data_IF_505691646761
#
_entry.id   IF_505691646761
#
_cell.length_a   1.000
_cell.length_b   1.000
_cell.length_c   1.000
_cell.angle_alpha   90.00
_cell.angle_beta   90.00
_cell.angle_gamma   90.00
#
_symmetry.space_group_name_H-M   'P 1'
#
loop_
_entity.id
_entity.type
_entity.pdbx_description
1 polymer ?
#
# COMPACT_ATOMS: atom_id res chain seq x y z
N UNK A 1 28.15 36.56 -1.99
CA UNK A 1 26.24 35.77 -1.94
C UNK A 1 26.55 34.66 -2.04
N UNK A 2 26.53 33.92 -0.68
CA UNK A 2 27.23 32.49 0.16
C UNK A 2 25.47 31.56 -0.31
N UNK A 3 25.22 30.89 -1.56
CA UNK A 3 24.46 29.88 -1.74
C UNK A 3 24.37 29.05 -0.81
N UNK A 4 23.17 29.41 0.00
CA UNK A 4 22.98 28.37 0.82
C UNK A 4 22.50 27.22 0.08
N UNK A 5 23.03 25.57 0.64
CA UNK A 5 23.04 24.73 0.25
C UNK A 5 21.32 24.80 1.00
N UNK A 6 20.13 24.74 0.09
CA UNK A 6 19.24 24.23 0.58
C UNK A 6 18.43 22.88 0.09
N UNK A 7 19.31 22.35 1.29
CA UNK A 7 18.66 20.72 0.70
C UNK A 7 17.50 20.52 1.51
N UNK A 8 16.49 19.79 0.11
CA UNK A 8 15.19 19.70 0.78
C UNK A 8 14.94 18.63 1.34
N UNK A 9 14.56 18.93 2.86
CA UNK A 9 14.32 17.70 3.71
C UNK A 9 13.65 16.39 2.84
N UNK A 10 12.71 16.29 2.70
CA UNK A 10 11.86 15.67 2.32
C UNK A 10 12.67 14.94 1.61
N UNK A 11 13.68 15.04 0.52
CA UNK A 11 14.30 13.94 -0.34
C UNK A 11 15.72 13.52 0.40
N UNK A 12 15.62 14.05 1.32
CA UNK A 12 17.68 13.49 2.05
C UNK A 12 16.71 12.38 3.00
N UNK A 13 15.04 12.43 3.84
CA UNK A 13 14.27 11.33 4.32
C UNK A 13 14.03 10.10 3.30
N UNK A 14 13.59 10.47 2.16
CA UNK A 14 13.48 9.65 1.24
C UNK A 14 14.43 8.53 0.42
N UNK A 15 15.24 9.67 0.34
CA UNK A 15 16.50 8.68 -0.09
C UNK A 15 17.50 8.06 0.91
N UNK A 16 17.63 8.29 2.43
CA UNK A 16 18.24 7.21 3.55
C UNK A 16 16.88 5.96 3.30
N UNK A 17 16.07 6.33 3.42
CA UNK A 17 14.64 5.28 3.38
C UNK A 17 14.86 4.72 2.39
N UNK A 18 14.78 4.59 1.30
CA UNK A 18 15.25 4.42 0.25
C UNK A 18 16.42 3.49 -0.19
N UNK A 19 17.52 3.99 0.17
CA UNK A 19 18.22 3.18 0.47
C UNK A 19 18.38 2.02 1.48
N UNK A 20 18.14 2.43 2.73
CA UNK A 20 17.48 1.33 3.90
C UNK A 20 16.99 0.38 3.57
N UNK A 21 15.58 0.57 2.51
CA UNK A 21 14.77 -0.64 1.91
C UNK A 21 15.29 -1.54 1.53
N UNK A 22 16.56 -1.29 0.35
CA UNK A 22 16.85 -1.84 -0.92
C UNK A 22 18.44 -2.65 0.10
N UNK A 23 18.59 -2.06 1.66
CA UNK A 23 19.40 -2.82 2.32
C UNK A 23 18.77 -3.86 2.65
N UNK A 24 17.88 -3.30 2.94
CA UNK A 24 17.02 -4.46 3.99
C UNK A 24 16.67 -5.93 3.28
N UNK A 25 16.61 -5.60 2.09
CA UNK A 25 15.84 -7.08 0.92
C UNK A 25 17.10 -7.35 0.44
N UNK A 26 18.29 -6.85 0.02
CA UNK A 26 19.39 -7.33 -0.49
C UNK A 26 19.99 -8.81 1.20
N UNK A 27 19.67 -7.83 2.39
CA UNK A 27 19.71 -8.50 3.35
C UNK A 27 18.84 -9.42 3.60
N UNK A 28 17.60 -9.09 2.84
CA UNK A 28 16.59 -10.65 3.69
C UNK A 28 16.75 -11.88 2.18
N UNK A 29 17.13 -11.55 1.13
CA UNK A 29 17.28 -12.22 0.28
C UNK A 29 18.61 -13.08 0.60
N UNK A 30 19.79 -12.33 1.18
CA UNK A 30 20.85 -13.49 1.65
C UNK A 30 20.57 -14.58 2.21
N UNK A 31 19.90 -14.84 2.85
CA UNK A 31 19.41 -15.85 3.65
C UNK A 31 18.67 -17.04 2.87
N UNK A 32 18.14 -16.88 1.77
CA UNK A 32 18.39 -17.58 0.62
C UNK A 32 19.38 -18.76 0.20
N UNK A 33 20.68 -18.18 0.76
CA UNK A 33 22.29 -18.17 0.51
C UNK A 33 22.64 -19.88 1.14
N UNK A 34 21.69 -19.82 2.31
CA UNK A 34 21.66 -21.41 3.52
C UNK A 34 20.56 -22.47 2.75
N UNK A 35 20.38 -21.78 1.86
CA UNK A 35 19.53 -22.94 1.03
C UNK A 35 20.15 -23.82 0.16
N UNK A 36 19.70 -24.68 -0.18
CA UNK A 36 20.73 -26.11 -0.96
C UNK A 36 21.04 -25.33 -2.50
N UNK A 37 20.04 -24.45 -2.91
CA UNK A 37 20.17 -24.08 -4.25
C UNK A 37 19.59 -22.71 -4.20
N UNK A 38 20.02 -21.48 -5.35
CA UNK A 38 19.32 -20.44 -5.05
C UNK A 38 18.47 -20.07 -7.25
N UNK A 39 17.50 -19.39 -7.26
CA UNK A 39 17.25 -18.98 -8.40
C UNK A 39 18.45 -18.90 -9.11
N UNK A 40 18.74 -19.18 -10.88
CA UNK A 40 19.04 -18.82 -11.67
C UNK A 40 19.86 -17.39 -12.08
N UNK A 41 18.51 -16.52 -11.41
CA UNK A 41 18.47 -15.25 -11.06
C UNK A 41 19.29 -14.99 -10.46
N UNK A 42 19.91 -14.83 -9.12
CA UNK A 42 19.69 -14.61 -7.69
C UNK A 42 20.87 -13.45 -7.36
N UNK A 43 21.89 -14.15 -8.29
CA UNK A 43 23.16 -13.47 -8.01
C UNK A 43 23.47 -11.88 -8.93
N UNK A 44 22.64 -12.29 -10.21
CA UNK A 44 22.39 -11.16 -11.49
C UNK A 44 21.61 -9.89 -10.69
N UNK A 45 20.58 -10.16 -9.60
CA UNK A 45 19.25 -9.64 -8.90
C UNK A 45 20.06 -8.65 -7.70
N UNK A 46 20.90 -9.59 -6.90
CA UNK A 46 21.65 -9.09 -5.67
C UNK A 46 22.63 -7.98 -6.28
N UNK A 47 23.49 -8.68 -7.56
CA UNK A 47 24.75 -7.25 -8.14
C UNK A 47 23.09 -6.01 -8.34
N UNK A 48 22.31 -6.39 -9.20
CA UNK A 48 21.60 -5.33 -9.73
C UNK A 48 20.97 -4.42 -8.66
N UNK A 49 21.05 -4.87 -7.62
CA UNK A 49 20.35 -4.74 -6.18
C UNK A 49 21.30 -3.56 -5.45
N UNK A 50 22.43 -4.19 -5.10
CA UNK A 50 23.54 -2.96 -4.89
C UNK A 50 24.14 -1.95 -5.82
N UNK A 51 24.03 -1.79 -7.03
CA UNK A 51 23.93 -0.80 -8.14
C UNK A 51 22.77 0.30 -7.69
N UNK A 52 21.91 -0.71 -7.77
CA UNK A 52 20.33 0.42 -7.81
C UNK A 52 20.97 1.25 -6.26
N UNK A 53 21.02 0.39 -5.25
CA UNK A 53 21.46 1.06 -3.97
C UNK A 53 22.22 2.28 -4.24
N UNK A 54 23.72 2.13 -4.83
CA UNK A 54 24.45 3.04 -4.81
C UNK A 54 24.00 4.23 -5.98
N UNK A 55 23.04 4.21 -6.91
CA UNK A 55 22.38 5.00 -7.84
C UNK A 55 21.76 5.68 -7.56
N UNK A 56 20.92 5.23 -6.57
CA UNK A 56 19.82 5.78 -5.39
C UNK A 56 20.44 6.95 -4.23
N UNK A 57 21.65 6.74 -3.81
CA UNK A 57 22.37 7.11 -3.31
C UNK A 57 22.74 8.07 -3.53
N UNK A 58 23.43 8.11 -5.40
CA UNK A 58 24.19 9.24 -5.85
C UNK A 58 22.57 10.22 -6.47
N UNK A 59 21.51 9.97 -6.61
CA UNK A 59 20.77 10.13 -6.93
C UNK A 59 20.14 11.38 -5.77
N UNK A 60 20.06 11.41 -4.49
CA UNK A 60 19.48 11.05 -3.30
C UNK A 60 20.58 12.51 -3.01
N UNK A 61 22.07 12.02 -2.37
CA UNK A 61 22.45 12.80 -1.47
C UNK A 61 23.94 13.58 -2.51
N UNK A 62 23.34 13.16 -3.61
CA UNK A 62 24.51 14.07 -4.65
C UNK A 62 23.52 15.47 -5.83
N UNK A 63 22.34 15.44 -5.20
CA UNK A 63 20.90 16.13 -6.46
C UNK A 63 22.07 17.30 -6.78
N UNK A 64 22.88 18.51 -6.04
CA UNK A 64 23.52 19.34 -6.13
C UNK A 64 24.17 19.29 -7.77
N UNK A 65 24.92 18.02 -7.70
CA UNK A 65 25.66 17.78 -8.84
C UNK A 65 25.22 17.43 -10.25
N UNK A 66 23.79 17.17 -10.54
CA UNK A 66 23.03 16.71 -11.77
C UNK A 66 21.75 17.57 -11.78
N UNK A 67 21.05 18.13 -10.69
CA UNK A 67 19.90 18.89 -10.82
C UNK A 67 20.39 20.31 -11.95
N UNK A 68 21.50 21.03 -11.76
CA UNK A 68 22.09 22.36 -12.74
C UNK A 68 21.97 21.94 -14.22
N UNK A 69 21.86 20.70 -14.30
CA UNK A 69 22.07 20.26 -15.65
C UNK A 69 21.23 20.19 -16.42
N UNK A 70 20.11 20.88 -17.46
CA UNK A 70 18.78 20.27 -17.82
C UNK A 70 19.05 18.95 -18.38
N UNK A 71 19.63 18.59 -19.38
CA UNK A 71 20.21 16.96 -19.57
C UNK A 71 19.85 15.90 -18.67
N UNK A 72 20.72 16.04 -17.53
CA UNK A 72 21.25 15.38 -15.95
C UNK A 72 20.15 15.22 -15.53
N UNK A 73 19.24 16.32 -15.17
CA UNK A 73 17.85 16.33 -14.59
C UNK A 73 16.84 15.74 -14.84
N UNK A 74 16.70 15.71 -16.30
CA UNK A 74 15.78 14.62 -16.83
C UNK A 74 16.19 13.16 -16.64
N UNK A 75 17.29 12.66 -17.02
CA UNK A 75 17.97 11.42 -17.12
C UNK A 75 17.80 11.15 -15.59
N UNK A 76 17.96 11.75 -14.52
CA UNK A 76 17.83 11.71 -13.10
C UNK A 76 16.18 11.53 -12.66
N UNK A 77 15.49 12.24 -13.19
CA UNK A 77 14.13 11.68 -13.13
C UNK A 77 13.65 10.95 -13.81
N UNK A 78 14.01 10.33 -15.02
CA UNK A 78 13.78 8.66 -15.64
C UNK A 78 13.98 7.67 -14.72
N UNK A 79 15.19 8.05 -14.22
CA UNK A 79 15.68 6.75 -13.31
C UNK A 79 14.89 6.63 -12.09
N UNK A 80 14.85 8.01 -11.32
CA UNK A 80 13.78 7.72 -10.17
C UNK A 80 12.57 6.89 -10.47
N UNK A 81 12.17 7.50 -11.70
CA UNK A 81 10.57 6.89 -11.71
C UNK A 81 11.28 5.22 -12.44
N UNK A 82 11.81 4.78 -12.74
CA UNK A 82 12.26 3.41 -13.39
C UNK A 82 12.33 2.43 -12.08
N UNK A 83 13.15 3.38 -11.63
CA UNK A 83 13.26 2.27 -9.88
C UNK A 83 12.07 2.53 -8.84
N UNK A 84 11.02 2.90 -9.24
CA UNK A 84 9.56 2.64 -8.69
C UNK A 84 9.25 1.37 -9.21
N UNK A 85 9.56 0.87 -10.19
CA UNK A 85 9.12 -0.63 -10.49
C UNK A 85 9.97 -1.97 -9.82
N UNK A 86 10.23 -1.43 -8.99
CA UNK A 86 11.41 -2.82 -8.40
C UNK A 86 10.02 -2.30 -6.77
N UNK A 87 9.09 -1.99 -7.01
CA UNK A 87 9.01 -1.09 -5.92
C UNK A 87 9.03 -0.73 -4.70
N UNK A 88 10.28 -0.35 -4.74
CA UNK A 88 11.02 1.00 -3.88
C UNK A 88 10.28 2.34 -4.09
N UNK A 89 8.82 2.43 -3.25
CA UNK A 89 7.96 3.37 -3.61
C UNK A 89 8.60 4.69 -3.17
N UNK A 90 9.86 5.01 -2.15
CA UNK A 90 10.30 6.32 -1.71
C UNK A 90 11.38 6.62 -3.10
N UNK A 91 11.83 5.56 -3.75
CA UNK A 91 12.52 6.26 -5.12
C UNK A 91 11.49 7.38 -5.60
N UNK A 92 10.02 7.49 -6.23
CA UNK A 92 8.47 8.08 -6.34
C UNK A 92 8.76 9.22 -5.46
N UNK A 93 8.48 9.33 -3.97
CA UNK A 93 9.04 10.43 -2.91
C UNK A 93 9.91 11.17 -3.40
N UNK A 94 10.94 10.47 -3.62
CA UNK A 94 12.02 11.53 -3.99
C UNK A 94 11.65 12.11 -5.15
N UNK A 95 11.37 11.39 -6.35
CA UNK A 95 11.19 12.49 -7.75
C UNK A 95 9.65 13.40 -7.63
N UNK A 96 8.85 13.01 -6.66
CA UNK A 96 7.82 14.12 -6.28
C UNK A 96 8.49 15.22 -5.38
N UNK A 97 9.52 14.89 -4.52
CA UNK A 97 9.94 16.21 -4.33
C UNK A 97 10.79 16.99 -4.59
N UNK A 98 11.69 15.96 -6.13
CA UNK A 98 12.11 17.37 -6.75
C UNK A 98 11.61 18.45 -7.26
N UNK A 99 10.50 17.40 -7.55
CA UNK A 99 9.01 18.28 -8.76
C UNK A 99 9.20 19.48 -8.06
N UNK A 100 8.26 19.16 -7.07
CA UNK A 100 7.79 19.99 -6.18
C UNK A 100 8.40 21.22 -5.58
N UNK A 101 9.95 21.00 -5.37
CA UNK A 101 11.02 21.91 -5.08
C UNK A 101 11.18 23.01 -6.10
N UNK A 102 11.54 22.38 -7.37
CA UNK A 102 11.24 23.42 -8.44
C UNK A 102 10.04 24.68 -8.72
N UNK A 103 8.86 23.98 -8.40
CA UNK A 103 7.35 24.76 -8.37
C UNK A 103 7.13 25.52 -7.39
N UNK A 104 8.18 25.34 -5.59
CA UNK A 104 8.33 26.01 -5.03
C UNK A 104 9.50 27.12 -5.47
N UNK A 105 10.48 26.91 -5.64
CA UNK A 105 11.87 27.75 -5.84
C UNK A 105 11.53 28.76 -6.73
N UNK A 106 10.81 28.37 -8.52
CA UNK A 106 10.85 29.16 -9.27
C UNK A 106 9.38 30.34 -9.17
N UNK A 107 8.49 29.66 -8.17
CA UNK A 107 7.45 30.41 -7.98
C UNK A 107 7.17 31.15 -6.77
N UNK A 108 7.51 30.62 -6.15
CA UNK A 108 7.57 31.01 -4.35
C UNK A 108 6.11 30.79 -3.83
N UNK A 109 5.91 29.84 -4.38
CA UNK A 109 4.42 29.37 -3.65
C UNK A 109 4.43 28.27 -2.31
N UNK A 110 4.25 28.82 -1.29
CA UNK A 110 4.45 27.90 -0.48
C UNK A 110 4.08 26.34 -0.16
N UNK A 111 4.84 25.58 -0.20
CA UNK A 111 5.12 24.26 -0.13
C UNK A 111 4.85 23.19 0.62
N UNK A 112 3.66 22.97 0.99
CA UNK A 112 2.33 22.10 2.03
C UNK A 112 2.82 20.81 1.69
N UNK A 113 3.99 20.42 0.49
CA UNK A 113 4.26 18.98 1.16
C UNK A 113 5.55 18.88 1.90
N UNK A 114 6.25 19.97 2.16
CA UNK A 114 7.55 19.69 3.28
C UNK A 114 6.30 19.77 4.54
N UNK A 115 5.57 20.52 4.71
CA UNK A 115 5.07 20.80 6.14
C UNK A 115 4.76 19.43 6.07
N UNK A 116 3.83 19.07 5.49
CA UNK A 116 3.07 17.72 5.60
C UNK A 116 4.21 16.39 5.69
N UNK A 117 5.04 16.00 4.99
CA UNK A 117 6.34 15.31 4.98
C UNK A 117 7.34 15.55 6.90
N UNK A 118 7.60 16.72 6.70
CA UNK A 118 7.83 16.87 8.36
C UNK A 118 7.08 16.55 9.45
N UNK A 119 5.95 16.81 9.14
CA UNK A 119 4.78 16.79 9.93
C UNK A 119 4.46 14.77 10.37
N UNK A 120 4.71 14.06 9.24
CA UNK A 120 4.86 12.59 9.27
C UNK A 120 5.89 12.12 9.81
N UNK A 121 7.27 12.78 9.85
CA UNK A 121 8.09 12.29 9.94
C UNK A 121 8.64 12.21 11.79
N UNK A 122 7.95 13.52 12.36
CA UNK A 122 7.51 13.38 13.50
C UNK A 122 6.97 12.44 14.07
N UNK A 123 6.30 11.79 13.45
CA UNK A 123 5.52 10.48 13.94
C UNK A 123 6.50 9.47 13.93
N UNK A 124 7.69 9.04 14.38
CA UNK A 124 8.24 7.88 14.69
C UNK A 124 7.80 7.02 14.27
N UNK A 125 6.76 6.11 14.92
CA UNK A 125 5.98 5.43 14.58
C UNK A 125 5.18 4.58 13.14
N UNK A 126 4.90 6.04 12.62
CA UNK A 126 4.50 5.93 11.53
C UNK A 126 5.72 5.99 10.16
N UNK A 127 6.98 6.75 10.31
CA UNK A 127 7.98 6.67 9.93
C UNK A 127 8.41 5.20 9.53
N UNK A 128 8.30 3.98 10.79
CA UNK A 128 8.77 3.15 10.72
C UNK A 128 7.87 2.02 9.89
N UNK A 129 6.90 2.22 10.18
CA UNK A 129 5.68 1.78 9.20
C UNK A 129 5.53 2.25 7.66
N UNK A 130 5.75 3.12 7.19
CA UNK A 130 6.59 3.79 5.89
C UNK A 130 7.44 2.79 5.42
N UNK A 131 8.21 2.78 5.79
CA UNK A 131 9.60 1.69 5.85
C UNK A 131 9.27 0.25 6.01
N UNK A 132 8.44 -0.86 6.93
CA UNK A 132 8.24 -1.88 6.57
C UNK A 132 7.42 -1.83 5.82
N UNK A 133 6.06 -1.23 5.49
CA UNK A 133 5.32 -1.00 4.29
C UNK A 133 6.02 -1.28 2.73
N UNK A 134 7.09 -0.30 2.43
CA UNK A 134 7.83 -0.24 1.53
C UNK A 134 8.94 -1.49 1.00
N UNK A 135 9.58 -2.19 2.30
CA UNK A 135 10.38 -3.27 2.40
C UNK A 135 9.06 -4.33 1.84
N UNK A 136 7.93 -4.33 2.26
CA UNK A 136 7.36 -5.48 2.12
C UNK A 136 7.02 -5.61 0.69
N UNK A 137 6.86 -4.23 0.28
CA UNK A 137 6.44 -3.84 -1.18
C UNK A 137 7.50 -4.53 -2.04
N UNK A 138 8.31 -3.61 -1.85
CA UNK A 138 10.21 -4.34 -2.76
C UNK A 138 10.36 -5.60 -3.00
N UNK A 139 10.25 -6.57 -1.54
CA UNK A 139 10.66 -7.58 -1.43
C UNK A 139 9.49 -8.39 -2.23
N UNK A 140 8.10 -7.85 -2.24
CA UNK A 140 7.47 -8.87 -3.00
C UNK A 140 7.56 -8.81 -4.47
N UNK A 141 7.81 -7.49 -4.98
CA UNK A 141 7.85 -7.41 -6.56
C UNK A 141 8.95 -8.39 -6.93
N UNK A 142 10.25 -7.97 -6.21
CA UNK A 142 11.47 -8.50 -6.21
C UNK A 142 11.40 -10.32 -6.32
N UNK A 143 10.71 -10.91 -5.33
CA UNK A 143 10.53 -12.03 -4.85
C UNK A 143 10.80 -13.15 -5.76
N UNK A 144 10.17 -12.55 -7.26
CA UNK A 144 10.38 -13.67 -8.45
C UNK A 144 11.70 -14.38 -8.64
N UNK A 145 12.38 -13.26 -8.72
CA UNK A 145 13.96 -13.11 -8.82
C UNK A 145 14.76 -13.56 -7.87
N UNK A 146 14.44 -13.43 -6.40
CA UNK A 146 15.38 -13.59 -5.44
C UNK A 146 14.97 -14.55 -4.84
N UNK A 147 13.38 -15.62 -5.28
CA UNK A 147 13.08 -16.84 -4.23
C UNK A 147 12.39 -17.54 -4.88
N UNK A 148 12.84 -18.86 -4.79
CA UNK A 148 12.28 -19.92 -5.40
C UNK A 148 10.64 -20.39 -5.35
N UNK A 149 9.90 -19.74 -6.26
CA UNK A 149 8.92 -19.74 -6.44
C UNK A 149 7.86 -20.99 -5.58
N UNK A 150 8.80 -22.42 -6.45
CA UNK A 150 8.16 -23.91 -6.57
C UNK A 150 8.90 -24.01 -4.89
N UNK A 151 9.61 -23.82 -4.41
CA UNK A 151 9.13 -23.72 -3.13
C UNK A 151 8.78 -23.37 -1.94
N UNK A 152 7.38 -22.45 -2.82
CA UNK A 152 6.31 -22.27 -2.09
C UNK A 152 5.25 -23.08 -2.73
N UNK A 153 5.32 -23.35 -3.76
CA UNK A 153 4.21 -24.00 -4.20
C UNK A 153 4.21 -25.13 -4.58
N UNK A 154 4.92 -25.84 -4.77
CA UNK A 154 5.33 -27.26 -5.16
C UNK A 154 5.39 -28.23 -3.78
N UNK A 155 4.68 -29.24 -3.54
CA UNK A 155 5.25 -30.30 -2.31
C UNK A 155 6.64 -31.43 -2.36
N UNK A 156 7.00 -31.31 -1.26
CA UNK A 156 8.32 -31.46 -1.07
C UNK A 156 8.38 -32.42 -0.04
N UNK A 157 8.13 -33.80 -0.24
CA UNK A 157 7.24 -34.54 0.91
C UNK A 157 8.87 -35.27 2.24
N UNK A 158 10.14 -34.44 1.10
CA UNK A 158 11.10 -34.63 2.23
C UNK A 158 11.16 -34.27 3.54
N UNK A 159 10.72 -33.00 3.18
CA UNK A 159 10.98 -31.79 3.82
C UNK A 159 9.78 -31.14 4.90
N UNK A 160 8.61 -32.31 4.89
CA UNK A 160 7.47 -31.99 6.05
C UNK A 160 7.81 -31.98 7.29
N UNK A 161 7.12 -30.38 7.56
CA UNK A 161 7.38 -30.19 9.08
C UNK A 161 8.20 -30.00 10.04
N UNK A 162 9.55 -29.65 8.99
CA UNK A 162 10.90 -29.22 9.60
C UNK A 162 10.52 -27.73 10.26
N UNK A 163 11.56 -28.15 11.51
CA UNK A 163 11.39 -26.83 12.54
C UNK A 163 12.28 -25.54 11.88
N UNK A 164 12.16 -24.44 12.04
CA UNK A 164 13.05 -23.40 12.39
C UNK A 164 14.53 -24.02 12.07
N UNK A 165 14.76 -23.42 10.80
CA UNK A 165 17.06 -24.00 10.61
C UNK A 165 17.12 -22.41 9.77
N UNK A 166 18.34 -22.79 9.57
CA UNK A 166 19.13 -21.68 8.62
C UNK A 166 18.43 -22.07 7.50
N UNK A 167 18.39 -23.22 7.15
CA UNK A 167 17.87 -23.33 5.53
C UNK A 167 16.30 -23.37 5.35
N UNK A 168 15.33 -23.41 6.47
CA UNK A 168 14.23 -23.54 6.46
C UNK A 168 14.02 -22.51 7.83
N UNK A 169 14.12 -20.66 7.43
CA UNK A 169 14.18 -19.61 8.63
C UNK A 169 13.02 -19.94 9.30
N UNK A 170 11.64 -20.36 9.01
CA UNK A 170 10.17 -20.25 9.75
C UNK A 170 9.74 -22.01 9.46
N UNK A 171 10.53 -22.93 9.48
CA UNK A 171 10.30 -24.00 9.08
C UNK A 171 9.74 -24.16 7.54
N UNK A 172 9.17 -25.87 7.85
CA UNK A 172 8.29 -26.06 6.30
C UNK A 172 7.27 -26.18 6.76
N UNK A 173 5.84 -26.12 5.72
CA UNK A 173 4.67 -26.80 6.57
C UNK A 173 4.31 -28.43 6.16
N UNK A 174 2.90 -28.61 5.91
CA UNK A 174 2.87 -30.30 5.78
C UNK A 174 2.37 -30.75 4.83
N UNK A 175 2.86 -29.92 3.41
CA UNK A 175 3.74 -30.39 2.35
C UNK A 175 4.73 -30.26 1.92
N UNK A 176 5.28 -29.57 3.23
CA UNK A 176 7.49 -29.68 2.77
C UNK A 176 7.48 -28.33 2.27
N UNK A 177 6.44 -27.47 2.00
CA UNK A 177 6.87 -26.33 1.13
C UNK A 177 7.15 -25.01 2.47
N UNK A 178 8.55 -24.35 2.01
CA UNK A 178 9.47 -23.90 3.15
C UNK A 178 8.44 -22.55 3.11
N UNK A 179 8.30 -22.14 4.50
CA UNK A 179 7.04 -21.33 4.95
C UNK A 179 7.60 -20.46 4.93
N UNK A 180 9.25 -19.09 5.13
CA UNK A 180 9.34 -18.29 4.67
C UNK A 180 9.28 -17.54 3.18
N UNK A 181 10.09 -18.58 2.45
CA UNK A 181 9.57 -17.94 0.82
C UNK A 181 7.97 -17.96 0.67
N UNK A 182 6.96 -18.97 1.15
CA UNK A 182 5.71 -18.68 1.35
C UNK A 182 5.40 -17.48 1.37
N UNK A 183 5.51 -17.29 2.72
CA UNK A 183 5.01 -15.48 3.05
C UNK A 183 5.58 -14.50 2.12
N UNK A 184 6.83 -14.42 1.87
CA UNK A 184 7.39 -13.68 0.86
C UNK A 184 6.78 -13.43 -0.52
N UNK A 185 6.40 -14.61 -0.49
CA UNK A 185 5.45 -14.80 -2.17
C UNK A 185 4.43 -14.34 -1.88
N UNK A 186 3.32 -14.89 -0.88
CA UNK A 186 2.15 -14.51 -0.51
C UNK A 186 2.20 -12.96 -0.30
N UNK A 187 2.87 -12.33 -0.17
CA UNK A 187 2.85 -10.79 0.27
C UNK A 187 2.46 -10.23 -1.21
N UNK A 188 2.83 -10.66 -2.39
CA UNK A 188 1.95 -9.85 -3.19
C UNK A 188 0.82 -9.98 -3.54
N UNK A 189 0.62 -11.19 -3.18
CA UNK A 189 -1.41 -11.61 -3.40
C UNK A 189 -2.27 -10.77 -3.01
N UNK A 190 -1.93 -10.63 -1.38
CA UNK A 190 -2.56 -10.49 0.22
C UNK A 190 -2.32 -8.71 -0.27
N UNK A 191 -1.07 -8.25 -0.42
CA UNK A 191 -1.10 -6.84 -0.71
C UNK A 191 -1.88 -6.64 -2.12
N UNK A 192 -2.13 -6.99 -3.17
CA UNK A 192 -2.78 -6.63 -4.31
C UNK A 192 -4.56 -7.08 -4.00
N UNK A 193 -5.11 -7.80 -3.01
CA UNK A 193 -6.25 -8.02 -2.86
C UNK A 193 -6.77 -7.11 -1.92
N UNK A 194 -6.11 -6.63 -0.97
CA UNK A 194 -6.56 -5.78 -0.13
C UNK A 194 -6.63 -3.98 -0.31
N UNK A 195 -5.50 -3.73 -1.71
CA UNK A 195 -5.35 -2.10 -2.24
C UNK A 195 -6.64 -2.52 -2.98
N UNK A 196 -6.80 -3.35 -4.01
CA UNK A 196 -7.34 -3.59 -5.28
C UNK A 196 -8.79 -3.39 -4.75
N UNK A 197 -9.44 -3.84 -3.82
CA UNK A 197 -10.74 -3.86 -3.14
C UNK A 197 -11.17 -2.39 -2.32
N UNK A 198 -10.06 -1.90 -1.57
CA UNK A 198 -10.40 -0.29 -0.93
C UNK A 198 -10.49 0.61 -2.03
N UNK A 199 -9.09 0.25 -3.05
CA UNK A 199 -9.40 1.29 -4.51
C UNK A 199 -10.82 1.08 -4.88
N UNK A 200 -11.35 -0.20 -5.39
CA UNK A 200 -12.54 -0.17 -6.14
C UNK A 200 -13.71 0.79 -5.21
N UNK A 201 -13.38 0.18 -4.09
CA UNK A 201 -14.52 1.01 -2.98
C UNK A 201 -14.28 2.67 -3.05
N UNK A 202 -13.43 2.70 -2.86
CA UNK A 202 -12.90 4.55 -2.50
C UNK A 202 -13.55 4.98 -3.99
N UNK A 203 -13.06 4.48 -5.23
CA UNK A 203 -13.45 5.28 -6.58
C UNK A 203 -14.74 5.00 -6.58
N UNK A 204 -15.40 4.07 -6.59
CA UNK A 204 -17.17 3.72 -6.65
C UNK A 204 -18.08 4.69 -5.68
N UNK A 205 -17.65 4.59 -4.27
CA UNK A 205 -17.87 5.01 -2.96
C UNK A 205 -17.95 6.88 -3.36
N UNK A 206 -16.74 7.41 -3.89
CA UNK A 206 -16.38 8.39 -3.74
C UNK A 206 -17.68 9.29 -5.13
N UNK A 207 -17.88 8.79 -6.35
CA UNK A 207 -18.70 8.94 -7.38
C UNK A 207 -20.21 8.74 -6.60
N UNK A 208 -20.53 7.73 -6.37
CA UNK A 208 -21.79 7.57 -5.62
C UNK A 208 -22.10 8.49 -4.87
N UNK A 209 -21.33 9.07 -3.84
CA UNK A 209 -21.54 10.12 -2.43
C UNK A 209 -21.40 11.08 -2.93
N UNK A 210 -20.45 11.50 -3.84
CA UNK A 210 -20.75 12.89 -4.71
C UNK A 210 -21.76 13.65 -5.38
N UNK A 211 -22.42 12.06 -6.23
CA UNK A 211 -23.59 12.41 -7.26
C UNK A 211 -24.34 12.90 -5.83
N UNK A 212 -24.78 12.03 -4.79
CA UNK A 212 -25.93 11.75 -3.67
C UNK A 212 -25.94 13.42 -3.11
N UNK A 213 -24.60 13.63 -2.47
CA UNK A 213 -24.45 14.81 -1.63
C UNK A 213 -24.53 16.52 -2.50
N UNK A 214 -24.27 16.23 -4.10
CA UNK A 214 -24.41 16.98 -4.84
C UNK A 214 -26.00 17.74 -5.09
N UNK A 215 -26.83 16.42 -5.94
CA UNK A 215 -27.58 16.06 -6.55
C UNK A 215 -28.86 16.19 -5.59
N UNK A 216 -29.66 16.41 -4.84
CA UNK A 216 -31.16 16.56 -3.76
C UNK A 216 -32.22 15.09 -4.28
N UNK A 217 -32.03 15.18 -5.63
CA UNK A 217 -33.17 14.25 -6.45
C UNK A 217 -32.89 13.32 -6.20
N UNK A 218 -31.39 13.10 -6.25
CA UNK A 218 -30.51 11.17 -6.93
C UNK A 218 -30.30 10.54 -5.03
N UNK A 219 -30.25 11.62 -4.17
CA UNK A 219 -29.27 11.43 -2.83
C UNK A 219 -30.42 10.22 -2.19
N UNK A 220 -31.61 10.19 -2.23
CA UNK A 220 -32.49 9.43 -1.42
C UNK A 220 -32.47 7.93 -1.66
N UNK A 221 -32.29 8.07 -3.47
CA UNK A 221 -32.38 7.06 -3.75
C UNK A 221 -31.27 6.04 -3.80
N UNK A 222 -29.75 6.78 -4.13
CA UNK A 222 -28.41 6.47 -4.22
C UNK A 222 -27.89 5.87 -2.30
N UNK A 223 -28.54 6.32 -1.94
CA UNK A 223 -28.62 6.47 0.06
C UNK A 223 -29.47 5.34 0.27
N UNK A 224 -30.59 4.61 -0.61
CA UNK A 224 -31.43 3.75 0.09
C UNK A 224 -30.86 2.65 -0.28
N UNK A 225 -30.31 2.44 -1.32
CA UNK A 225 -29.33 1.28 -1.61
C UNK A 225 -28.42 0.77 -1.56
N UNK A 226 -27.91 1.73 -1.01
CA UNK A 226 -26.14 2.07 0.09
C UNK A 226 -26.62 1.41 1.70
N UNK A 227 -27.69 1.59 1.99
CA UNK A 227 -28.31 1.13 3.84
C UNK A 227 -28.46 -0.21 3.03
N UNK A 228 -29.06 -0.61 2.02
CA UNK A 228 -29.40 -1.93 2.05
C UNK A 228 -28.08 -3.17 1.64
N UNK A 229 -27.39 -2.26 0.99
CA UNK A 229 -26.03 -3.08 1.15
C UNK A 229 -24.93 -3.24 2.10
N UNK A 230 -25.22 -1.85 3.23
CA UNK A 230 -25.01 -1.78 4.01
C UNK A 230 -25.52 -2.60 5.89
N UNK A 231 -26.97 -3.03 5.82
CA UNK A 231 -27.97 -3.67 6.62
C UNK A 231 -27.08 -4.66 6.49
N UNK A 232 -26.52 -5.84 5.42
CA UNK A 232 -25.20 -6.79 5.48
C UNK A 232 -24.21 -6.43 6.04
N UNK A 233 -23.96 -7.73 7.01
CA UNK A 233 -22.48 -7.23 7.68
C UNK A 233 -21.57 -7.75 6.81
N UNK A 234 -20.10 -6.87 6.14
CA UNK A 234 -19.56 -7.27 5.04
C UNK A 234 -18.92 -8.08 5.25
N UNK A 235 -18.49 -9.07 6.44
CA UNK A 235 -17.78 -10.23 5.79
C UNK A 235 -19.15 -11.42 5.43
N UNK A 236 -20.19 -11.55 6.12
CA UNK A 236 -21.76 -12.10 5.61
C UNK A 236 -21.91 -12.40 4.01
N UNK A 237 -21.88 -10.90 3.69
CA UNK A 237 -21.98 -10.62 2.36
C UNK A 237 -20.92 -11.14 1.68
N UNK A 238 -19.96 -10.77 1.91
CA UNK A 238 -18.84 -11.37 1.16
C UNK A 238 -18.53 -13.31 1.05
N UNK A 239 -19.04 -13.80 2.19
CA UNK A 239 -19.31 -15.17 2.39
C UNK A 239 -20.36 -16.07 1.52
N UNK A 240 -21.61 -15.08 1.42
CA UNK A 240 -22.91 -15.14 0.63
C UNK A 240 -22.39 -15.07 -0.83
N UNK A 241 -21.83 -14.12 -1.58
CA UNK A 241 -20.89 -14.01 -2.75
C UNK A 241 -20.03 -15.20 -3.26
N UNK A 242 -18.88 -15.43 -2.21
CA UNK A 242 -18.12 -16.45 -2.53
C UNK A 242 -18.77 -17.86 -2.70
N UNK A 243 -19.71 -18.23 -1.50
CA UNK A 243 -20.56 -19.29 -1.50
C UNK A 243 -21.24 -19.94 -2.82
N UNK A 244 -22.21 -18.37 -3.16
CA UNK A 244 -22.85 -18.24 -4.93
C UNK A 244 -22.02 -18.07 -5.72
N UNK A 245 -20.70 -17.63 -6.27
CA UNK A 245 -20.03 -17.74 -8.13
C UNK A 245 -18.74 -18.11 -7.52
N UNK A 246 -18.23 -18.83 -6.25
CA UNK A 246 -17.41 -20.02 -5.57
C UNK A 246 -15.97 -19.28 -5.66
N UNK A 247 -14.85 -19.33 -4.78
CA UNK A 247 -13.63 -19.53 -4.31
C UNK A 247 -12.80 -19.22 -5.52
N UNK A 248 -12.88 -17.81 -5.47
CA UNK A 248 -11.62 -16.91 -6.83
C UNK A 248 -11.00 -15.69 -6.16
N UNK A 249 -9.86 -15.44 -6.33
CA UNK A 249 -9.47 -13.88 -6.46
C UNK A 249 -10.30 -12.68 -6.89
N UNK A 250 -10.86 -13.21 -7.66
CA UNK A 250 -11.61 -12.05 -8.39
C UNK A 250 -12.87 -12.11 -7.38
N UNK A 251 -13.80 -13.21 -6.94
CA UNK A 251 -14.69 -13.14 -6.49
C UNK A 251 -14.51 -12.07 -4.86
N UNK A 252 -13.59 -12.64 -4.34
CA UNK A 252 -13.23 -11.87 -3.19
C UNK A 252 -12.82 -10.72 -3.50
N UNK A 253 -12.02 -10.00 -4.50
CA UNK A 253 -12.08 -8.69 -4.53
C UNK A 253 -13.42 -8.09 -4.74
N UNK A 254 -14.84 -8.21 -5.88
CA UNK A 254 -15.47 -8.00 -6.01
C UNK A 254 -16.41 -7.48 -4.42
N UNK A 255 -16.42 -8.55 -3.77
CA UNK A 255 -17.20 -8.90 -2.73
C UNK A 255 -16.54 -8.02 -1.15
N UNK A 256 -15.25 -8.40 -1.56
CA UNK A 256 -14.82 -6.93 0.06
C UNK A 256 -15.18 -5.19 -1.25
N UNK A 257 -14.79 -5.30 -2.30
CA UNK A 257 -15.18 -3.94 -2.89
C UNK A 257 -17.07 -3.64 -2.57
N UNK A 258 -17.87 -4.47 -2.94
CA UNK A 258 -19.26 -3.70 -2.88
C UNK A 258 -19.98 -4.01 -1.31
N UNK A 259 -19.09 -4.80 -0.29
CA UNK A 259 -19.48 -4.41 1.32
C UNK A 259 -18.41 -3.22 1.72
N UNK A 260 -17.67 -2.32 1.33
CA UNK A 260 -17.28 -1.13 1.82
C UNK A 260 -17.53 0.00 0.94
N UNK A 261 -18.33 -0.04 -0.32
CA UNK A 261 -18.86 1.00 -1.39
C UNK A 261 -19.67 2.18 -0.44
N UNK A 262 -20.96 1.75 0.64
CA UNK A 262 -21.53 2.03 1.20
C UNK A 262 -21.05 3.43 2.40
N UNK A 263 -20.12 2.78 3.01
CA UNK A 263 -19.56 3.66 3.99
C UNK A 263 -18.85 4.46 2.94
N UNK A 264 -18.38 4.25 2.19
CA UNK A 264 -17.04 5.54 1.27
C UNK A 264 -17.83 6.49 0.78
N UNK A 265 -19.41 5.95 0.34
CA UNK A 265 -20.38 6.93 -0.28
C UNK A 265 -20.96 7.78 0.61
N UNK A 266 -20.98 7.16 1.62
CA UNK A 266 -21.27 8.41 3.25
C UNK A 266 -20.09 9.42 3.83
N UNK A 267 -19.60 8.76 3.46
CA UNK A 267 -17.82 10.07 3.91
C UNK A 267 -18.05 10.85 2.84
N UNK A 268 -18.41 10.91 1.37
CA UNK A 268 -18.00 11.41 0.42
C UNK A 268 -19.15 12.06 0.31
N UNK A 269 -20.22 11.94 0.71
CA UNK A 269 -21.39 12.44 0.53
C UNK A 269 -21.46 13.53 1.64
N UNK A 270 -21.30 13.17 3.06
CA UNK A 270 -21.04 14.53 3.97
C UNK A 270 -20.03 15.09 3.36
N UNK A 271 -19.05 15.16 3.19
CA UNK A 271 -17.61 15.91 2.98
C UNK A 271 -18.54 17.05 1.95
N UNK A 272 -18.92 16.71 0.60
CA UNK A 272 -19.56 17.13 -0.67
C UNK A 272 -21.00 18.41 0.25
N UNK A 273 -21.62 17.59 1.34
CA UNK A 273 -22.59 18.45 1.83
C UNK A 273 -22.09 19.66 2.10
N UNK A 274 -21.04 19.56 3.23
CA UNK A 274 -20.19 20.95 3.80
C UNK A 274 -19.61 21.71 2.99
N UNK A 275 -18.75 21.02 1.84
CA UNK A 275 -18.23 21.81 0.92
C UNK A 275 -18.86 22.44 -0.23
N UNK A 276 -20.12 21.72 -0.56
CA UNK A 276 -21.29 22.97 -1.51
C UNK A 276 -21.75 23.78 -0.41
N UNK A 277 -21.35 24.19 0.63
CA UNK A 277 -21.59 25.43 1.31
C UNK A 277 -20.85 26.48 1.42
N UNK A 278 -19.83 26.27 0.91
CA UNK A 278 -18.43 27.16 0.92
C UNK A 278 -18.80 27.96 0.15
N UNK A 279 -18.48 29.82 0.55
CA UNK A 279 -18.56 30.95 -0.44
C UNK A 279 -17.96 30.71 -1.78
N UNK A 280 -17.02 30.33 -1.71
CA UNK A 280 -15.95 29.76 -2.88
C UNK A 280 -17.05 29.02 -4.07
N UNK A 281 -18.01 27.80 -3.44
CA UNK A 281 -18.31 27.24 -4.42
C UNK A 281 -20.16 28.07 -5.07
N UNK A 282 -20.72 28.93 -4.29
CA UNK A 282 -21.63 29.57 -4.61
C UNK A 282 -21.12 31.02 -5.44
N UNK A 283 -19.92 31.33 -5.41
CA UNK A 283 -19.11 32.55 -6.34
C UNK A 283 -19.16 31.61 -7.81
N UNK A 284 -18.53 30.44 -7.70
CA UNK A 284 -18.50 29.94 -8.50
C UNK A 284 -19.88 29.61 -9.65
N UNK A 285 -20.95 29.11 -9.17
CA UNK A 285 -22.40 28.76 -9.49
C UNK A 285 -23.05 30.64 -10.59
N UNK A 286 -22.67 31.59 -9.35
CA UNK A 286 -23.16 32.89 -9.68
C UNK A 286 -22.29 33.08 -11.27
N UNK A 287 -20.93 32.96 -11.13
CA UNK A 287 -20.14 32.83 -12.44
C UNK A 287 -20.60 32.24 -13.57
N UNK A 288 -21.45 31.73 -13.67
CA UNK A 288 -21.66 30.39 -14.22
C UNK A 288 -21.03 29.35 -15.04
N UNK A 289 -20.36 28.97 -13.91
CA UNK A 289 -19.66 27.90 -13.84
C UNK A 289 -20.09 26.09 -14.47
N UNK A 290 -20.02 25.87 -15.13
CA UNK A 290 -20.66 24.38 -15.65
C UNK A 290 -20.43 23.71 -14.08
N UNK A 291 -21.59 22.78 -13.72
CA UNK A 291 -21.61 21.12 -12.56
C UNK A 291 -20.92 20.79 -13.08
N UNK A 292 -20.02 20.18 -13.89
CA UNK A 292 -19.14 18.97 -14.09
C UNK A 292 -17.84 19.62 -13.46
N UNK A 293 -17.55 21.47 -13.96
CA UNK A 293 -16.45 21.56 -13.00
C UNK A 293 -16.01 22.55 -12.20
N UNK A 294 -17.59 22.61 -11.24
CA UNK A 294 -17.71 22.95 -9.86
C UNK A 294 -17.56 21.31 -9.21
N UNK A 295 -17.96 20.34 -9.66
CA UNK A 295 -17.32 19.54 -9.22
C UNK A 295 -16.06 18.48 -9.16
N UNK A 296 -15.82 18.82 -10.05
CA UNK A 296 -14.19 18.45 -10.33
C UNK A 296 -12.83 19.48 -9.52
N UNK A 297 -13.31 20.04 -10.44
CA UNK A 297 -12.22 21.86 -9.63
C UNK A 297 -12.22 22.62 -8.27
N UNK A 298 -13.77 22.38 -7.89
CA UNK A 298 -13.60 22.86 -6.60
C UNK A 298 -14.57 21.96 -5.49
N UNK A 299 -15.38 20.92 -5.41
CA UNK A 299 -15.82 20.26 -4.28
C UNK A 299 -15.15 18.72 -4.00
N UNK A 300 -14.55 17.90 -5.19
CA UNK A 300 -13.61 16.85 -5.29
C UNK A 300 -12.18 17.34 -4.06
N UNK A 301 -11.84 17.97 -4.57
CA UNK A 301 -10.62 18.43 -3.85
C UNK A 301 -10.58 19.05 -2.69
N UNK A 302 -11.37 19.34 -2.46
CA UNK A 302 -11.68 19.95 -0.92
C UNK A 302 -12.26 18.43 -0.47
N UNK A 303 -12.97 18.08 -0.53
CA UNK A 303 -13.70 16.73 -0.27
C UNK A 303 -12.63 15.25 0.09
N UNK A 304 -11.45 15.42 -0.38
CA UNK A 304 -10.60 14.18 -0.45
C UNK A 304 -9.86 13.77 0.77
N UNK A 305 -9.68 15.14 1.67
CA UNK A 305 -9.07 14.69 2.64
C UNK A 305 -9.25 13.61 3.57
N UNK A 306 -10.43 13.74 4.17
CA UNK A 306 -11.11 12.86 4.93
C UNK A 306 -11.12 11.12 4.41
N UNK A 307 -11.45 11.23 2.62
CA UNK A 307 -11.15 10.20 1.87
C UNK A 307 -10.10 9.58 1.72
N UNK A 308 -8.96 10.10 2.08
CA UNK A 308 -7.24 9.74 1.98
C UNK A 308 -6.71 8.72 3.42
N UNK A 309 -7.30 9.82 4.13
CA UNK A 309 -7.31 9.25 5.58
C UNK A 309 -7.85 7.91 5.91
N UNK A 310 -9.64 7.90 5.63
CA UNK A 310 -10.62 6.41 5.57
C UNK A 310 -9.56 5.60 4.75
N UNK A 311 -9.28 5.43 3.67
CA UNK A 311 -8.46 4.71 2.66
C UNK A 311 -7.33 3.82 3.34
N UNK A 312 -6.57 4.64 3.84
CA UNK A 312 -5.80 3.93 4.63
C UNK A 312 -5.75 3.50 6.13
N UNK A 313 -6.68 3.11 6.60
CA UNK A 313 -7.47 2.88 8.24
C UNK A 313 -8.15 1.63 6.69
N UNK A 314 -8.91 1.44 6.06
CA UNK A 314 -9.53 0.41 5.54
C UNK A 314 -8.91 -0.96 5.11
N UNK A 315 -7.89 0.04 4.79
CA UNK A 315 -6.60 -0.97 4.36
C UNK A 315 -6.68 -2.53 4.63
N UNK A 316 -6.16 -1.84 6.12
CA UNK A 316 -6.08 -2.94 7.54
C UNK A 316 -7.53 -3.64 7.61
N UNK A 317 -8.58 -3.29 7.77
CA UNK A 317 -10.13 -3.80 7.90
C UNK A 317 -9.97 -4.58 6.78
N UNK A 318 -9.37 -4.23 5.74
CA UNK A 318 -9.93 -5.56 4.51
C UNK A 318 -8.80 -5.98 4.57
N UNK A 319 -7.22 -6.43 4.95
CA UNK A 319 -6.16 -7.02 5.38
C UNK A 319 -6.58 -8.24 5.94
N UNK A 320 -7.31 -7.90 7.41
CA UNK A 320 -7.85 -8.93 8.15
C UNK A 320 -9.43 -9.69 7.73
N UNK A 321 -10.10 -8.69 6.94
CA UNK A 321 -10.86 -9.29 6.09
C UNK A 321 -10.83 -10.82 5.37
N UNK A 322 -9.87 -10.28 4.91
CA UNK A 322 -9.07 -11.16 3.46
C UNK A 322 -8.49 -12.26 4.39
N UNK A 323 -7.87 -11.88 4.94
CA UNK A 323 -7.12 -13.32 5.86
C UNK A 323 -8.06 -13.92 6.36
N UNK A 324 -9.10 -13.39 7.21
CA UNK A 324 -10.22 -14.05 7.68
C UNK A 324 -10.75 -15.28 6.79
N UNK A 325 -11.55 -14.81 5.70
CA UNK A 325 -12.39 -15.38 4.76
C UNK A 325 -11.22 -16.47 3.91
N UNK A 326 -9.86 -16.66 3.61
CA UNK A 326 -9.12 -17.49 3.44
C UNK A 326 -8.73 -18.28 4.42
N UNK A 327 -8.85 -17.64 6.04
CA UNK A 327 -8.76 -19.04 7.06
C UNK A 327 -10.04 -19.81 6.88
N UNK A 328 -11.23 -19.24 6.97
CA UNK A 328 -12.11 -20.09 6.76
C UNK A 328 -12.43 -21.15 5.06
N UNK A 329 -11.64 -20.84 4.35
CA UNK A 329 -11.33 -21.68 3.18
C UNK A 329 -12.08 -21.13 2.23
N UNK A 330 -12.63 -19.45 2.49
CA UNK A 330 -13.65 -18.81 1.77
C UNK A 330 -12.69 -18.05 0.54
N UNK A 331 -11.60 -18.00 0.77
CA UNK A 331 -10.32 -16.86 -0.11
C UNK A 331 -9.89 -17.75 -1.42
N UNK A 332 -8.78 -17.39 -1.45
CA UNK A 332 -8.10 -18.31 -2.46
C UNK A 332 -7.61 -19.30 -1.92
N UNK A 333 -7.56 -19.59 -3.86
CA UNK A 333 -7.32 -21.84 -3.36
C UNK A 333 -6.22 -21.75 -2.35
N UNK A 334 -6.35 -23.10 -2.02
CA UNK A 334 -5.05 -23.60 -0.87
C UNK A 334 -3.73 -23.41 -1.31
N UNK A 335 -3.84 -23.89 -2.47
CA UNK A 335 -2.48 -23.96 -3.16
C UNK A 335 -1.65 -22.70 -3.41
N UNK A 336 -2.10 -21.65 -3.34
CA UNK A 336 -2.08 -20.21 -3.53
C UNK A 336 -1.10 -19.51 -2.40
N UNK A 337 0.13 -19.44 -2.26
CA UNK A 337 0.60 -18.33 -1.11
C UNK A 337 -0.08 -17.49 -1.07
N UNK A 338 -0.90 -17.40 0.04
CA UNK A 338 -1.85 -15.96 0.44
C UNK A 338 -1.75 -16.52 2.06
N UNK A 339 -1.34 -15.05 2.74
CA UNK A 339 -0.65 -15.21 4.35
C UNK A 339 -1.94 -15.86 5.26
N UNK A 340 -4.12 -15.77 4.57
CA UNK A 340 -4.97 -16.00 5.64
C UNK A 340 -4.86 -17.72 5.29
N UNK A 341 -4.59 -18.80 3.62
CA UNK A 341 -4.44 -19.80 3.96
C UNK A 341 -2.97 -20.34 4.28
N UNK A 342 -2.15 -19.75 4.29
CA UNK A 342 -1.11 -19.89 4.86
C UNK A 342 -1.35 -20.51 6.55
N UNK A 343 -1.73 -19.18 7.41
CA UNK A 343 -2.16 -19.42 8.65
C UNK A 343 -3.55 -20.28 8.99
N UNK A 344 -4.50 -20.67 7.79
CA UNK A 344 -5.31 -21.60 7.95
C UNK A 344 -4.71 -22.69 8.32
N UNK A 345 -3.36 -23.52 7.59
CA UNK A 345 -2.49 -24.78 6.96
C UNK A 345 -2.07 -24.64 8.54
N UNK A 346 -1.50 -23.52 9.10
CA UNK A 346 -0.42 -23.63 10.46
C UNK A 346 -1.40 -23.24 11.55
N UNK A 347 -2.86 -23.31 11.53
CA UNK A 347 -3.60 -23.47 12.69
C UNK A 347 -3.97 -24.75 13.50
N UNK A 348 -3.60 -25.78 12.05
CA UNK A 348 -3.88 -27.44 12.77
C UNK A 348 -2.84 -27.47 13.34
N UNK A 349 -1.49 -27.01 13.37
CA UNK A 349 -0.98 -27.55 13.99
C UNK A 349 0.28 -26.77 15.02
N UNK A 350 -0.89 -26.17 15.85
CA UNK A 350 -0.94 -25.17 16.82
C UNK A 350 0.05 -25.71 18.37
N UNK A 351 -0.36 -26.98 18.16
CA UNK A 351 0.13 -28.22 19.74
C UNK A 351 1.80 -28.32 19.17
N UNK A 352 2.23 -28.94 17.70
CA UNK A 352 3.29 -29.30 17.17
C UNK A 352 3.92 -28.40 16.98
N UNK A 353 3.72 -27.59 16.18
CA UNK A 353 4.62 -26.43 15.09
C UNK A 353 4.11 -25.12 15.17
N UNK A 354 3.84 -24.51 16.60
CA UNK A 354 3.40 -23.57 16.25
C UNK A 354 3.84 -22.14 15.53
N UNK A 355 5.24 -22.37 15.10
CA UNK A 355 5.58 -21.66 13.96
C UNK A 355 5.15 -21.26 12.91
N UNK A 356 4.32 -22.65 12.31
CA UNK A 356 3.71 -22.38 11.13
C UNK A 356 2.42 -21.68 11.10
N UNK A 357 1.79 -21.16 12.36
CA UNK A 357 0.78 -20.02 12.55
C UNK A 357 1.05 -18.96 13.12
N UNK A 358 2.54 -18.79 13.69
CA UNK A 358 2.81 -17.16 14.56
C UNK A 358 3.57 -16.79 13.18
N UNK A 359 4.00 -17.38 12.46
CA UNK A 359 5.02 -16.43 11.57
C UNK A 359 4.18 -15.46 10.29
N UNK A 360 2.88 -16.40 9.77
CA UNK A 360 1.96 -15.73 8.67
C UNK A 360 0.89 -14.40 9.57
N UNK A 361 0.62 -14.91 10.85
CA UNK A 361 -0.28 -14.31 12.03
C UNK A 361 0.15 -13.20 11.99
N UNK A 362 1.93 -12.50 12.74
CA UNK A 362 2.62 -11.84 13.00
C UNK A 362 2.71 -11.05 11.97
N UNK A 363 3.06 -11.35 10.28
CA UNK A 363 2.85 -10.78 8.70
C UNK A 363 1.60 -9.69 9.33
N UNK A 364 0.61 -10.60 9.05
CA UNK A 364 -0.96 -10.23 9.37
C UNK A 364 -1.09 -8.70 9.94
N UNK A 365 -0.86 -8.97 11.27
CA UNK A 365 -0.80 -8.01 12.18
C UNK A 365 0.62 -6.56 11.63
N UNK A 366 1.24 -7.06 11.31
CA UNK A 366 2.61 -5.99 11.27
C UNK A 366 1.65 -5.41 10.06
N UNK A 367 1.45 -6.28 9.05
CA UNK A 367 0.98 -5.39 7.76
C UNK A 367 -0.38 -3.92 8.09
N UNK A 368 -1.31 -4.59 8.76
CA UNK A 368 -2.68 -4.03 9.15
C UNK A 368 -1.94 -2.61 10.32
N UNK A 369 -1.22 -2.99 11.25
CA UNK A 369 -0.63 -2.14 11.99
C UNK A 369 0.23 -0.90 11.18
N UNK A 370 1.05 -1.26 10.12
CA UNK A 370 1.59 -0.25 9.48
C UNK A 370 0.67 0.74 8.60
N UNK A 371 -0.07 -0.64 8.18
CA UNK A 371 -1.60 0.70 7.22
C UNK A 371 -2.27 1.57 8.59
N UNK A 372 -2.69 0.96 9.87
CA UNK A 372 -3.59 1.97 10.85
C UNK A 372 -2.24 3.16 10.84
N UNK A 373 -1.36 3.00 11.43
CA UNK A 373 -0.29 4.09 11.70
C UNK A 373 0.21 5.05 10.89
N UNK A 374 -0.04 4.86 9.71
CA UNK A 374 -0.01 5.75 8.74
C UNK A 374 -1.14 6.70 8.69
N UNK A 375 -2.40 5.75 8.66
CA UNK A 375 -3.61 6.49 8.49
C UNK A 375 -3.88 6.75 9.43
N UNK A 376 -3.23 7.34 10.71
CA UNK A 376 -2.98 7.89 11.56
C UNK A 376 -2.43 9.03 11.88
N UNK A 377 -1.10 9.49 11.53
CA UNK A 377 0.21 9.93 10.63
C UNK A 377 -0.14 11.25 9.57
N UNK A 378 -1.30 10.68 8.89
CA UNK A 378 -2.23 11.28 7.74
C UNK A 378 -2.89 12.22 7.55
N UNK A 379 -3.78 11.93 8.69
CA UNK A 379 -4.87 12.20 9.44
C UNK A 379 -4.52 13.45 9.97
N UNK A 380 -3.13 13.35 11.12
CA UNK A 380 -3.07 14.46 11.73
C UNK A 380 -2.20 15.48 11.16
N UNK A 381 -1.57 14.93 10.00
CA UNK A 381 -0.69 16.07 9.01
C UNK A 381 -1.85 16.96 8.16
N UNK A 382 -2.86 16.08 7.91
CA UNK A 382 -4.23 16.88 7.36
C UNK A 382 -5.11 17.86 7.82
N UNK A 383 -5.16 17.61 9.52
CA UNK A 383 -5.71 18.35 10.40
C UNK A 383 -5.23 19.74 10.64
N UNK A 384 -6.13 20.45 10.02
CA UNK A 384 -6.14 22.42 9.80
C UNK A 384 -5.77 23.20 11.44
N UNK A 385 -6.20 22.10 12.36
CA UNK A 385 -6.62 22.67 13.56
C UNK A 385 -5.02 22.93 14.38
N UNK A 386 -3.89 22.09 13.83
CA UNK A 386 -2.45 22.68 14.50
C UNK A 386 -2.00 23.82 14.04
N UNK A 387 -2.68 24.54 13.73
CA UNK A 387 -1.83 26.25 12.74
C UNK A 387 -2.40 27.55 13.72
#
# INVERSE_FOLDING_TARGET
>A
MTQQRYMIPSLLIFSVCAVLTYILVIFTACINLFKGYVVDSFYITQFILILLTIVVAFLGFGVDLWYKQKALRYIGYSILIILTATGNLFTLLMFISILRYKKTSELGIYNGWESFIIKIKSNKIASISVVILVFLLTISVMSKYLFDTTLATQNQFDDLLKNPSLVHPFGTDDFGRDLFTRIVVGTKLTFFISIISVVISVILGMILGMIAGYFVKIDNLVMRILDVVFAIPSLLLAVAIIASFGASTTNLIIALSIGNIPSFARTMRANVLEVKRMEYVDAARITGETTPRILWSYILPNSLSPMIVRFSLNIGVVVLTTSSLSFLGLGVSPEVPEWGNILRTGSNYLETHSNLAIFPGLCIMLLVLAFNFIGDAVRDALDPKIQ
#
